data_IF_502209743166
#
_entry.id   IF_502209743166
#
_cell.length_a   1.000
_cell.length_b   1.000
_cell.length_c   1.000
_cell.angle_alpha   90.00
_cell.angle_beta   90.00
_cell.angle_gamma   90.00
#
_symmetry.space_group_name_H-M   'P 1'
#
loop_
_entity.id
_entity.type
_entity.pdbx_description
1 polymer ?
#
# COMPACT_ATOMS: atom_id res chain seq x y z
N UNK A 1 14.26 -2.83 -18.54
CA UNK A 1 13.41 -1.92 -19.14
C UNK A 1 12.76 -2.66 -20.42
N UNK A 2 12.52 -3.59 -20.43
CA UNK A 2 11.61 -4.86 -20.83
C UNK A 2 10.26 -4.84 -20.04
N UNK A 3 9.55 -5.35 -20.51
CA UNK A 3 7.75 -5.58 -20.03
C UNK A 3 8.21 -6.94 -18.75
N UNK A 4 7.25 -6.92 -17.86
CA UNK A 4 7.11 -7.68 -16.60
C UNK A 4 7.79 -9.29 -17.30
N UNK A 5 6.76 -9.90 -18.15
CA UNK A 5 6.55 -10.87 -19.09
C UNK A 5 7.87 -11.43 -19.58
N UNK A 6 8.79 -10.10 -20.40
CA UNK A 6 10.24 -10.35 -20.89
C UNK A 6 11.19 -10.45 -20.28
N UNK A 7 10.41 -10.04 -18.67
CA UNK A 7 11.70 -10.03 -18.00
C UNK A 7 11.16 -11.20 -17.37
N UNK A 8 10.37 -11.93 -16.82
CA UNK A 8 9.89 -13.13 -16.09
C UNK A 8 10.37 -14.32 -16.88
N UNK A 9 10.22 -14.20 -18.18
CA UNK A 9 10.92 -15.37 -19.25
C UNK A 9 11.99 -15.53 -19.50
N UNK A 10 13.00 -14.18 -19.19
CA UNK A 10 14.55 -14.38 -18.79
C UNK A 10 15.22 -12.93 -18.74
N UNK A 11 15.87 -12.69 -17.63
CA UNK A 11 16.57 -11.94 -17.39
C UNK A 11 18.03 -12.48 -17.06
N UNK A 12 18.83 -10.91 -17.21
CA UNK A 12 20.42 -10.97 -16.50
C UNK A 12 20.27 -11.52 -14.99
N UNK A 13 21.54 -11.82 -14.97
CA UNK A 13 21.24 -11.96 -12.96
C UNK A 13 21.50 -10.91 -12.30
N UNK A 14 21.12 -10.70 -10.79
CA UNK A 14 21.11 -9.49 -10.22
C UNK A 14 20.51 -8.17 -10.64
N UNK A 15 19.80 -8.45 -12.12
CA UNK A 15 18.61 -6.68 -12.78
C UNK A 15 17.30 -7.38 -11.92
N UNK A 16 16.93 -6.01 -11.47
CA UNK A 16 15.52 -5.91 -11.16
C UNK A 16 14.51 -5.41 -12.71
N UNK A 17 13.28 -5.85 -11.98
CA UNK A 17 12.15 -5.76 -13.42
C UNK A 17 11.92 -4.10 -13.00
N UNK A 18 12.45 -3.21 -14.03
CA UNK A 18 11.73 -1.88 -14.28
C UNK A 18 12.04 -1.52 -15.85
N UNK A 19 10.32 -1.44 -16.52
CA UNK A 19 9.98 -1.03 -17.35
C UNK A 19 10.16 0.25 -17.82
N UNK A 20 10.79 0.71 -18.98
CA UNK A 20 11.52 1.71 -19.39
C UNK A 20 10.80 3.04 -18.53
N UNK A 21 9.32 3.22 -19.28
CA UNK A 21 8.45 4.55 -18.64
C UNK A 21 8.20 4.94 -17.80
N UNK A 22 7.83 3.66 -16.71
CA UNK A 22 7.73 3.63 -15.47
C UNK A 22 9.19 3.78 -14.52
N UNK A 23 10.52 3.56 -15.44
CA UNK A 23 11.47 4.13 -14.31
C UNK A 23 11.76 5.34 -14.50
N UNK A 24 11.27 6.20 -15.91
CA UNK A 24 11.49 7.61 -15.97
C UNK A 24 10.45 8.08 -14.95
N UNK A 25 9.33 7.57 -14.99
CA UNK A 25 8.40 8.71 -14.39
C UNK A 25 8.25 8.28 -12.73
N UNK A 26 8.76 7.45 -12.04
CA UNK A 26 9.01 6.80 -10.63
C UNK A 26 10.48 6.23 -10.57
N UNK A 27 11.36 7.31 -10.64
CA UNK A 27 13.15 6.78 -10.55
C UNK A 27 13.21 6.94 -9.36
N UNK A 28 12.57 7.85 -8.33
CA UNK A 28 12.78 7.49 -6.73
C UNK A 28 12.38 5.90 -6.34
N UNK A 29 11.19 5.69 -6.73
CA UNK A 29 10.99 4.41 -6.21
C UNK A 29 11.92 3.23 -6.87
N UNK A 30 12.78 3.42 -7.98
CA UNK A 30 14.02 2.18 -8.19
C UNK A 30 15.54 2.58 -7.71
N UNK A 31 15.69 4.09 -8.11
CA UNK A 31 17.28 4.69 -7.35
C UNK A 31 16.87 5.74 -6.36
N UNK A 32 16.40 5.32 -5.02
CA UNK A 32 16.02 6.40 -4.05
C UNK A 32 17.30 6.78 -3.70
N UNK A 33 18.80 6.38 -3.87
CA UNK A 33 20.17 7.02 -3.88
C UNK A 33 20.71 8.19 -4.69
N UNK A 34 20.17 9.44 -4.20
CA UNK A 34 20.71 10.33 -5.72
C UNK A 34 22.16 10.13 -5.67
N UNK A 35 22.60 9.75 -6.83
CA UNK A 35 24.17 9.74 -7.78
C UNK A 35 24.31 8.39 -7.37
N UNK A 36 23.60 7.75 -7.34
CA UNK A 36 24.49 6.51 -7.13
C UNK A 36 24.15 5.76 -9.00
N UNK A 37 24.72 4.93 -9.42
CA UNK A 37 25.41 4.87 -10.95
C UNK A 37 23.87 3.70 -10.90
N UNK A 38 22.97 4.08 -12.40
CA UNK A 38 22.32 2.94 -12.53
C UNK A 38 22.80 2.27 -14.22
N UNK A 39 22.80 1.12 -14.21
CA UNK A 39 22.90 0.25 -15.05
C UNK A 39 21.31 -0.27 -16.07
N UNK A 40 20.95 -0.07 -17.39
CA UNK A 40 20.10 -0.54 -17.84
C UNK A 40 20.40 -1.45 -19.12
N UNK A 41 19.25 -2.64 -18.83
CA UNK A 41 19.85 -4.05 -20.41
C UNK A 41 18.36 -4.04 -20.98
N UNK A 42 18.86 -4.25 -21.76
CA UNK A 42 17.48 -4.97 -22.90
C UNK A 42 18.30 -5.58 -24.15
N UNK A 43 17.39 -6.39 -25.17
CA UNK A 43 17.35 -7.04 -25.81
C UNK A 43 17.36 -6.64 -27.30
N UNK A 44 16.84 -5.34 -27.31
CA UNK A 44 16.72 -4.75 -28.47
C UNK A 44 17.77 -3.21 -29.20
N UNK A 45 18.50 -3.00 -27.94
CA UNK A 45 19.07 -1.48 -27.70
C UNK A 45 18.45 -0.46 -27.95
N UNK A 46 17.34 -0.39 -28.09
CA UNK A 46 16.32 0.58 -28.09
C UNK A 46 15.96 1.21 -26.41
N UNK A 47 15.21 0.34 -26.16
CA UNK A 47 14.26 0.89 -24.52
C UNK A 47 15.42 0.89 -23.58
N UNK A 48 16.65 0.43 -23.51
CA UNK A 48 17.79 0.91 -22.48
C UNK A 48 18.19 2.41 -22.60
N UNK A 49 18.52 2.42 -24.34
CA UNK A 49 19.48 3.92 -24.82
C UNK A 49 18.28 4.88 -24.42
N UNK A 50 17.35 4.80 -24.84
CA UNK A 50 16.12 6.24 -24.77
C UNK A 50 15.71 5.94 -23.37
N UNK A 51 15.97 5.52 -22.47
CA UNK A 51 15.50 5.45 -21.24
C UNK A 51 16.66 6.37 -20.03
N UNK A 52 18.15 5.76 -21.12
CA UNK A 52 19.06 5.96 -20.34
C UNK A 52 19.20 7.46 -20.63
N UNK A 53 19.08 7.90 -21.97
CA UNK A 53 19.00 9.36 -22.50
C UNK A 53 18.26 10.34 -21.40
N UNK A 54 17.02 10.04 -21.18
CA UNK A 54 16.04 10.56 -20.02
C UNK A 54 16.64 10.64 -18.57
N UNK A 55 17.17 9.47 -18.22
CA UNK A 55 17.89 9.84 -16.69
C UNK A 55 19.38 10.20 -16.85
N UNK A 56 19.49 10.39 -18.43
CA UNK A 56 21.24 11.54 -17.75
C UNK A 56 20.70 12.64 -18.06
N UNK A 57 19.86 13.35 -18.96
CA UNK A 57 19.24 14.33 -18.15
C UNK A 57 18.73 14.72 -17.30
N UNK A 58 18.35 13.51 -16.06
CA UNK A 58 18.12 13.65 -15.17
C UNK A 58 18.90 14.09 -14.21
N UNK A 59 20.07 13.79 -14.10
CA UNK A 59 21.34 13.84 -13.72
C UNK A 59 21.70 12.64 -13.58
N UNK A 60 21.53 11.71 -13.59
CA UNK A 60 22.24 10.27 -13.10
C UNK A 60 23.40 9.72 -13.85
N UNK A 61 24.05 9.22 -12.91
CA UNK A 61 25.14 8.16 -14.22
C UNK A 61 24.56 7.12 -14.44
N UNK A 62 24.21 7.19 -15.61
CA UNK A 62 23.72 5.96 -16.35
C UNK A 62 24.86 5.27 -17.14
N UNK A 63 24.30 3.62 -17.46
CA UNK A 63 25.17 2.72 -18.24
C UNK A 63 24.47 2.21 -18.76
N UNK A 64 24.53 1.98 -20.29
CA UNK A 64 23.93 0.69 -20.82
C UNK A 64 24.49 -0.40 -21.28
N UNK A 65 24.26 -1.47 -20.84
CA UNK A 65 24.60 -2.98 -21.00
C UNK A 65 24.28 -2.97 -22.84
N UNK A 66 25.14 -3.78 -23.17
CA UNK A 66 24.98 -4.06 -25.18
C UNK A 66 24.23 -5.05 -24.93
N UNK A 67 23.22 -4.92 -26.41
CA UNK A 67 22.04 -6.12 -26.28
C UNK A 67 22.68 -7.02 -26.10
N UNK A 68 21.92 -7.44 -25.58
CA UNK A 68 22.13 -9.53 -24.44
C UNK A 68 21.60 -10.60 -25.54
N UNK A 69 22.16 -11.30 -25.51
CA UNK A 69 21.45 -12.59 -26.26
C UNK A 69 20.41 -13.37 -25.38
N UNK A 70 19.35 -13.83 -25.51
CA UNK A 70 18.66 -15.01 -24.79
C UNK A 70 19.35 -16.14 -23.83
N UNK A 71 20.44 -16.33 -24.27
CA UNK A 71 21.10 -17.68 -23.95
C UNK A 71 22.11 -16.83 -22.65
N UNK A 72 22.45 -15.60 -22.38
CA UNK A 72 22.72 -14.82 -21.32
C UNK A 72 22.09 -14.73 -20.07
N UNK A 73 20.64 -14.63 -20.44
CA UNK A 73 19.40 -14.30 -19.71
C UNK A 73 19.07 -15.35 -19.25
N UNK A 74 19.91 -15.83 -18.16
CA UNK A 74 19.56 -17.59 -17.21
C UNK A 74 18.74 -17.02 -16.44
N UNK A 75 18.36 -16.00 -15.64
CA UNK A 75 17.29 -15.83 -14.49
C UNK A 75 15.78 -15.77 -14.83
N UNK A 76 15.03 -16.79 -14.47
CA UNK A 76 13.73 -16.59 -13.98
C UNK A 76 12.79 -16.23 -13.65
N UNK A 77 11.31 -16.24 -13.75
CA UNK A 77 10.57 -15.87 -12.74
C UNK A 77 10.36 -14.11 -12.21
N UNK A 78 9.60 -13.72 -10.77
CA UNK A 78 9.40 -12.45 -10.64
C UNK A 78 10.83 -11.92 -9.90
N UNK A 79 11.21 -10.33 -9.66
CA UNK A 79 12.47 -10.29 -9.40
C UNK A 79 12.98 -10.65 -7.94
N UNK A 80 14.27 -11.09 -7.53
CA UNK A 80 14.39 -11.26 -6.30
C UNK A 80 14.18 -10.39 -5.07
N UNK A 81 13.40 -11.21 -4.33
CA UNK A 81 12.96 -10.08 -3.32
C UNK A 81 13.91 -10.31 -2.26
N UNK A 82 14.92 -9.65 -2.12
CA UNK A 82 15.82 -9.23 -1.43
C UNK A 82 15.52 -8.09 0.18
N UNK A 83 14.26 -8.75 0.72
CA UNK A 83 13.45 -8.52 1.92
C UNK A 83 14.52 -8.60 3.19
N UNK A 84 14.00 -7.68 4.19
CA UNK A 84 14.86 -8.25 5.76
C UNK A 84 13.63 -9.31 5.94
N UNK A 85 14.15 -10.23 6.94
CA UNK A 85 13.48 -11.50 7.27
C UNK A 85 12.80 -11.17 9.02
N UNK A 86 11.45 -11.08 9.00
CA UNK A 86 10.98 -10.70 10.21
C UNK A 86 11.46 -11.24 10.94
N UNK A 87 11.66 -10.90 12.40
CA UNK A 87 11.18 -11.85 13.56
C UNK A 87 10.26 -12.79 13.66
N UNK A 88 11.13 -14.39 13.84
CA UNK A 88 9.72 -15.27 14.35
C UNK A 88 8.41 -15.08 15.17
N UNK A 89 7.50 -15.18 14.71
CA UNK A 89 6.54 -14.81 15.69
C UNK A 89 5.44 -15.97 15.65
N UNK A 90 5.01 -16.06 16.82
CA UNK A 90 3.92 -17.44 16.81
C UNK A 90 2.72 -17.30 15.68
N UNK A 91 2.19 -18.25 15.31
CA UNK A 91 1.03 -18.12 14.62
C UNK A 91 -0.04 -18.80 14.66
N UNK A 92 -0.98 -18.74 13.74
CA UNK A 92 -2.51 -19.10 14.05
C UNK A 92 -2.77 -19.97 12.59
N UNK A 93 -3.24 -21.10 12.74
CA UNK A 93 -3.87 -21.31 11.65
C UNK A 93 -5.55 -20.86 11.12
N UNK A 94 -5.88 -20.75 10.14
CA UNK A 94 -6.96 -20.31 9.89
C UNK A 94 -8.26 -20.81 10.28
N UNK A 95 -8.25 -22.07 10.41
CA UNK A 95 -9.11 -22.65 10.85
C UNK A 95 -9.40 -22.30 12.62
N UNK A 96 -8.28 -22.32 13.65
CA UNK A 96 -8.69 -22.30 14.36
C UNK A 96 -8.72 -20.24 14.78
N UNK A 97 -8.51 -19.58 14.17
CA UNK A 97 -8.99 -18.36 13.84
C UNK A 97 -10.51 -18.27 13.67
N UNK A 98 -10.66 -19.08 12.68
CA UNK A 98 -12.50 -18.84 12.44
C UNK A 98 -13.25 -19.48 13.36
N UNK A 99 -12.41 -20.94 14.30
CA UNK A 99 -12.99 -21.41 15.43
C UNK A 99 -13.43 -20.07 16.44
N UNK A 100 -12.38 -19.33 17.13
CA UNK A 100 -12.39 -18.47 17.58
C UNK A 100 -13.40 -16.86 17.35
N UNK A 101 -13.37 -16.68 16.34
CA UNK A 101 -14.11 -16.04 15.98
C UNK A 101 -15.97 -16.35 15.32
N UNK A 102 -16.48 -17.77 15.80
CA UNK A 102 -17.32 -18.26 15.72
C UNK A 102 -17.80 -17.99 14.23
N UNK A 103 -16.75 -18.04 13.27
CA UNK A 103 -17.06 -18.20 11.72
C UNK A 103 -16.66 -19.43 11.05
N UNK A 104 -18.08 -19.57 10.43
CA UNK A 104 -18.25 -21.15 9.69
C UNK A 104 -18.42 -21.05 8.27
N UNK A 105 -17.41 -21.80 7.86
CA UNK A 105 -17.33 -22.09 5.86
C UNK A 105 -19.20 -22.18 5.92
N UNK A 106 -19.40 -21.21 4.70
CA UNK A 106 -20.73 -21.50 4.42
C UNK A 106 -20.97 -22.22 3.48
N UNK A 107 -22.24 -23.16 3.55
CA UNK A 107 -22.69 -24.12 2.50
C UNK A 107 -22.97 -23.26 1.05
N UNK A 108 -22.15 -23.42 0.16
CA UNK A 108 -22.73 -23.25 -1.12
C UNK A 108 -22.72 -21.70 -1.37
N UNK A 109 -21.45 -20.96 -2.06
CA UNK A 109 -21.80 -20.46 -3.45
C UNK A 109 -21.43 -21.36 -5.02
N UNK A 110 -21.42 -22.12 -5.09
CA UNK A 110 -21.41 -22.82 -6.76
C UNK A 110 -22.51 -22.45 -7.10
N UNK A 111 -22.56 -21.34 -7.73
CA UNK A 111 -23.77 -21.17 -8.51
C UNK A 111 -22.85 -20.46 -10.16
N UNK A 112 -22.71 -21.33 -11.25
CA UNK A 112 -23.22 -20.68 -12.34
C UNK A 112 -21.72 -19.94 -12.90
N UNK A 113 -20.49 -20.67 -13.68
CA UNK A 113 -19.95 -20.38 -15.45
C UNK A 113 -20.75 -20.76 -16.17
N UNK A 114 -21.10 -19.52 -16.66
CA UNK A 114 -21.84 -19.50 -18.07
C UNK A 114 -21.72 -18.12 -18.49
N UNK A 115 -21.07 -17.92 -19.32
CA UNK A 115 -20.88 -16.74 -20.22
C UNK A 115 -22.34 -15.96 -20.93
N UNK A 116 -22.59 -15.15 -20.95
CA UNK A 116 -23.08 -14.16 -21.85
C UNK A 116 -22.48 -12.40 -21.61
N UNK A 117 -22.08 -11.74 -22.97
CA UNK A 117 -22.60 -11.00 -23.48
C UNK A 117 -22.73 -9.42 -22.81
N UNK A 118 -21.58 -8.81 -22.42
CA UNK A 118 -22.20 -7.02 -22.78
C UNK A 118 -23.27 -6.90 -23.02
N UNK A 119 -24.06 -5.59 -22.46
CA UNK A 119 -24.86 -5.34 -22.88
C UNK A 119 -24.16 -3.15 -22.87
N UNK A 120 -24.13 -2.40 -23.48
CA UNK A 120 -23.55 -0.89 -22.84
C UNK A 120 -24.87 0.02 -22.64
N UNK A 121 -24.64 0.95 -21.11
CA UNK A 121 -24.95 1.88 -21.69
C UNK A 121 -26.64 2.03 -20.91
N UNK A 122 -26.68 2.28 -19.63
CA UNK A 122 -27.36 3.51 -19.21
C UNK A 122 -27.45 4.37 -17.91
N UNK A 123 -27.53 5.56 -17.80
CA UNK A 123 -27.11 6.75 -16.69
C UNK A 123 -28.20 7.15 -15.83
N UNK A 124 -27.63 7.50 -14.65
CA UNK A 124 -28.35 7.92 -13.40
C UNK A 124 -29.40 7.69 -12.58
N UNK A 125 -28.97 7.79 -11.55
CA UNK A 125 -29.57 8.14 -10.34
C UNK A 125 -28.61 7.49 -8.86
N UNK A 126 -28.50 8.35 -7.90
CA UNK A 126 -28.70 9.55 -7.33
C UNK A 126 -27.61 9.83 -5.98
N UNK A 127 -26.71 10.97 -6.06
CA UNK A 127 -25.87 10.42 -4.67
C UNK A 127 -26.00 11.35 -3.58
N UNK A 128 -26.86 10.68 -2.82
CA UNK A 128 -26.69 11.10 -1.18
C UNK A 128 -25.39 11.00 -0.15
N UNK A 129 -24.38 11.50 -0.52
CA UNK A 129 -23.08 10.57 0.30
C UNK A 129 -22.08 11.83 0.98
N UNK A 130 -22.40 13.26 -0.27
CA UNK A 130 -21.59 14.37 -0.26
C UNK A 130 -21.45 15.41 1.25
N UNK A 131 -21.88 15.06 2.44
CA UNK A 131 -21.74 16.29 2.83
C UNK A 131 -20.82 16.11 4.35
N UNK A 132 -20.03 15.52 4.62
CA UNK A 132 -18.80 14.90 5.61
C UNK A 132 -17.72 14.88 5.38
N UNK A 133 -16.96 15.49 4.52
CA UNK A 133 -15.55 15.11 4.11
C UNK A 133 -14.53 16.47 3.83
N UNK A 134 -15.80 17.58 3.47
CA UNK A 134 -15.20 18.78 3.36
C UNK A 134 -14.21 19.62 4.42
N UNK A 135 -14.45 19.51 5.66
CA UNK A 135 -13.53 20.08 6.52
C UNK A 135 -12.28 19.37 7.37
N UNK A 136 -11.96 18.30 6.28
CA UNK A 136 -11.11 18.21 7.33
C UNK A 136 -9.77 18.04 6.27
N UNK A 137 -10.15 17.95 4.89
CA UNK A 137 -8.79 18.19 3.95
C UNK A 137 -8.00 19.63 3.79
N UNK A 138 -8.86 20.84 3.89
CA UNK A 138 -8.44 21.95 3.81
C UNK A 138 -7.62 22.59 4.91
N UNK A 139 -7.15 21.44 6.15
CA UNK A 139 -6.37 22.00 7.60
C UNK A 139 -5.38 21.75 7.07
N UNK A 140 -4.56 20.35 5.96
CA UNK A 140 -3.28 20.13 5.90
C UNK A 140 -2.27 20.89 5.03
N UNK A 141 -3.03 21.62 3.73
CA UNK A 141 -2.34 22.79 2.91
C UNK A 141 -2.55 24.18 3.71
N UNK A 142 -2.89 24.32 4.48
CA UNK A 142 -2.29 25.55 5.45
C UNK A 142 -1.51 25.76 6.33
N UNK A 143 -1.11 24.44 6.77
CA UNK A 143 -0.10 23.61 7.74
C UNK A 143 1.32 24.50 7.68
N UNK A 144 1.82 24.94 6.39
CA UNK A 144 3.33 25.31 5.72
C UNK A 144 3.12 26.81 6.09
N UNK A 145 2.25 27.42 6.64
CA UNK A 145 2.21 29.20 6.67
C UNK A 145 1.53 28.94 8.23
N UNK A 146 2.47 29.38 8.71
CA UNK A 146 2.58 29.62 10.49
C UNK A 146 1.33 30.07 11.06
N UNK A 147 0.79 30.29 11.84
CA UNK A 147 0.10 31.46 12.79
C UNK A 147 -0.27 30.26 14.48
N UNK A 148 0.42 30.93 15.30
CA UNK A 148 0.13 29.73 16.60
C UNK A 148 -1.26 30.11 17.09
N UNK A 149 -1.48 29.56 18.05
CA UNK A 149 -2.93 29.95 19.10
C UNK A 149 -3.85 29.36 19.60
N UNK A 150 -3.72 28.79 20.73
CA UNK A 150 -4.78 28.85 21.48
C UNK A 150 -5.52 27.07 22.35
N UNK A 151 -5.69 27.06 23.37
CA UNK A 151 -6.52 26.31 23.82
C UNK A 151 -6.42 25.15 24.48
N UNK A 152 -6.23 24.48 25.45
CA UNK A 152 -5.33 23.20 26.24
C UNK A 152 -6.96 23.24 26.95
N UNK A 153 -8.04 22.47 27.04
CA UNK A 153 -9.04 22.06 27.24
C UNK A 153 -8.83 20.34 28.13
N UNK A 154 -8.51 20.62 29.15
CA UNK A 154 -8.78 19.60 29.38
C UNK A 154 -9.81 18.03 29.72
N UNK A 155 -9.95 17.40 28.85
CA UNK A 155 -11.23 16.87 29.11
C UNK A 155 -10.63 15.29 30.12
N UNK A 156 -11.20 15.47 31.35
CA UNK A 156 -11.46 14.08 32.44
C UNK A 156 -11.60 13.15 31.54
N UNK A 157 -10.90 11.71 31.27
CA UNK A 157 -11.36 10.50 31.01
C UNK A 157 -12.56 9.90 31.84
N UNK A 158 -13.92 10.22 31.28
CA UNK A 158 -15.08 9.03 32.03
C UNK A 158 -14.65 8.03 31.81
N UNK A 159 -14.42 7.00 33.08
CA UNK A 159 -14.13 5.57 32.71
C UNK A 159 -15.65 5.26 32.58
N UNK A 160 -15.26 4.81 31.34
CA UNK A 160 -16.69 3.60 30.63
C UNK A 160 -16.82 2.37 31.47
N UNK A 161 -18.01 2.34 32.00
CA UNK A 161 -18.73 1.04 32.27
C UNK A 161 -18.87 -0.17 31.60
N UNK A 162 -17.97 -0.31 30.95
CA UNK A 162 -17.99 -1.55 29.97
C UNK A 162 -16.29 -2.71 29.42
N UNK A 163 -15.69 -2.06 30.24
CA UNK A 163 -14.34 -2.15 30.35
C UNK A 163 -13.49 -3.61 30.25
N UNK A 164 -14.47 -4.40 30.11
CA UNK A 164 -13.74 -6.43 30.18
C UNK A 164 -13.30 -6.88 28.93
N UNK A 165 -12.33 -6.54 29.00
CA UNK A 165 -11.47 -7.75 27.62
C UNK A 165 -12.07 -8.33 26.64
N UNK A 166 -12.57 -8.50 25.42
CA UNK A 166 -12.89 -9.08 24.29
C UNK A 166 -11.84 -10.31 24.26
N UNK A 167 -12.14 -11.36 23.68
CA UNK A 167 -11.30 -12.81 24.07
C UNK A 167 -10.24 -12.30 22.76
N UNK A 168 -11.10 -12.21 21.49
CA UNK A 168 -9.83 -11.92 20.44
C UNK A 168 -9.61 -10.37 19.36
N UNK A 169 -8.77 -9.68 19.40
CA UNK A 169 -8.70 -8.80 18.59
C UNK A 169 -7.90 -8.96 17.15
N UNK A 170 -8.21 -8.86 16.00
CA UNK A 170 -7.68 -9.02 14.44
C UNK A 170 -7.31 -7.62 13.85
N UNK A 171 -6.18 -7.73 14.00
CA UNK A 171 -5.83 -6.68 13.32
C UNK A 171 -4.93 -6.51 11.48
N UNK A 172 -5.63 -5.78 10.90
CA UNK A 172 -5.37 -5.76 9.62
C UNK A 172 -4.50 -4.78 9.16
N UNK A 173 -3.21 -5.24 8.76
CA UNK A 173 -2.26 -3.73 8.48
C UNK A 173 -1.84 -4.46 6.91
N UNK A 174 -2.68 -4.91 6.25
CA UNK A 174 -2.74 -4.38 4.39
C UNK A 174 -3.23 -2.64 4.32
N UNK A 175 -2.86 -2.53 2.93
CA UNK A 175 -3.34 -1.45 2.30
C UNK A 175 -4.51 -0.75 2.57
N UNK A 176 -5.30 -0.03 2.72
CA UNK A 176 -6.62 0.63 3.37
C UNK A 176 -7.34 0.25 2.02
N UNK A 177 -6.89 0.20 0.94
CA UNK A 177 -7.69 -0.27 -0.10
C UNK A 177 -8.12 -1.64 -0.38
N UNK A 178 -7.05 -2.52 0.01
CA UNK A 178 -7.31 -3.94 0.18
C UNK A 178 -8.07 -4.44 1.33
N UNK A 179 -8.39 -3.70 2.74
CA UNK A 179 -9.24 -4.10 3.36
C UNK A 179 -10.25 -3.46 3.12
N UNK A 180 -10.69 -2.17 2.33
CA UNK A 180 -12.32 -1.81 2.15
C UNK A 180 -12.54 -2.48 1.20
N UNK A 181 -11.87 -3.43 -0.02
CA UNK A 181 -11.99 -4.17 -1.11
C UNK A 181 -12.98 -5.40 0.20
N UNK A 182 -12.19 -6.49 0.58
CA UNK A 182 -12.41 -7.27 1.92
C UNK A 182 -11.94 -7.53 2.68
N UNK A 183 -12.16 -8.00 3.92
CA UNK A 183 -11.14 -8.19 4.69
C UNK A 183 -11.93 -9.25 5.94
N UNK A 184 -10.77 -9.65 7.04
CA UNK A 184 -11.67 -10.71 7.75
C UNK A 184 -12.93 -10.07 8.51
N UNK A 185 -14.06 -10.73 8.63
CA UNK A 185 -15.19 -10.26 9.73
C UNK A 185 -14.69 -9.65 10.77
N UNK A 186 -14.80 -8.24 11.49
CA UNK A 186 -14.56 -8.07 12.60
C UNK A 186 -13.01 -7.50 12.67
N UNK A 187 -12.58 -7.61 11.43
CA UNK A 187 -10.86 -7.16 11.77
C UNK A 187 -10.88 -5.22 11.89
N UNK A 188 -10.16 -5.12 12.69
CA UNK A 188 -9.66 -3.81 12.65
C UNK A 188 -8.64 -3.38 11.88
N UNK A 189 -8.80 -2.34 11.04
CA UNK A 189 -7.35 -1.60 10.00
C UNK A 189 -7.09 -0.91 10.79
N UNK A 190 -5.39 -1.06 10.48
CA UNK A 190 -4.37 -0.22 11.24
C UNK A 190 -3.36 0.10 10.54
N UNK A 191 -2.49 0.86 10.55
CA UNK A 191 -1.37 1.44 9.67
C UNK A 191 -0.25 1.04 10.50
N UNK A 192 1.17 0.06 10.08
CA UNK A 192 1.96 -0.14 11.33
C UNK A 192 2.84 0.63 12.17
N UNK A 193 2.85 2.01 11.60
CA UNK A 193 3.36 2.94 11.99
C UNK A 193 2.68 3.64 13.05
N UNK A 194 1.31 3.29 13.48
CA UNK A 194 0.25 4.08 13.97
C UNK A 194 -0.44 3.09 14.90
N UNK A 195 0.44 1.73 15.02
CA UNK A 195 -0.06 0.74 16.11
C UNK A 195 -0.26 1.56 17.51
N UNK A 196 0.66 2.30 18.10
CA UNK A 196 0.55 2.87 19.10
C UNK A 196 -0.93 3.39 19.93
N UNK A 197 -1.63 4.56 18.77
CA UNK A 197 -2.45 5.41 18.00
C UNK A 197 -3.93 4.60 18.33
N UNK A 198 -3.88 3.80 17.40
CA UNK A 198 -4.69 2.09 16.86
C UNK A 198 -5.12 1.90 18.14
N UNK A 199 -4.26 1.52 19.04
CA UNK A 199 -4.63 0.83 20.12
C UNK A 199 -5.66 1.51 21.25
N UNK A 200 -5.25 2.85 21.45
CA UNK A 200 -6.05 3.53 21.94
C UNK A 200 -8.12 3.44 21.09
N UNK A 201 -8.26 3.29 20.45
CA UNK A 201 -9.46 3.55 19.42
C UNK A 201 -9.72 2.09 19.29
N UNK A 202 -9.38 0.83 19.88
CA UNK A 202 -9.56 -0.55 20.01
C UNK A 202 -10.36 -0.71 21.48
N UNK A 203 -10.94 -1.92 21.54
CA UNK A 203 -11.34 -2.50 22.59
C UNK A 203 -10.13 -3.09 23.03
N UNK A 204 -10.01 -3.35 24.24
CA UNK A 204 -8.84 -4.36 25.17
C UNK A 204 -9.09 -5.32 24.69
N UNK A 205 -8.10 -6.26 24.33
CA UNK A 205 -8.79 -7.67 24.00
C UNK A 205 -7.08 -8.57 24.49
N UNK A 206 -7.88 -10.10 25.28
CA UNK A 206 -6.79 -11.19 25.27
C UNK A 206 -6.36 -11.49 24.60
N UNK A 207 -6.02 -11.41 23.47
CA UNK A 207 -5.50 -12.22 22.20
C UNK A 207 -5.33 -11.12 20.99
N UNK A 208 -4.27 -11.11 20.69
CA UNK A 208 -4.06 -10.28 19.09
C UNK A 208 -3.93 -11.22 17.77
N UNK A 209 -4.11 -11.03 16.90
CA UNK A 209 -4.19 -11.63 15.55
C UNK A 209 -3.80 -10.38 14.63
N UNK A 210 -2.45 -10.47 13.92
CA UNK A 210 -2.20 -9.58 12.98
C UNK A 210 -2.33 -10.24 11.75
N UNK A 211 -3.05 -9.88 10.25
CA UNK A 211 -2.99 -10.19 9.08
C UNK A 211 -2.91 -9.16 8.06
N UNK A 212 -2.35 -9.32 6.99
CA UNK A 212 -2.36 -8.77 5.98
C UNK A 212 -2.61 -9.35 4.58
N UNK A 213 -2.68 -9.48 3.35
CA UNK A 213 -2.95 -9.95 2.43
C UNK A 213 -1.68 -11.44 2.28
N UNK A 214 -0.32 -11.45 2.50
CA UNK A 214 0.37 -12.67 2.46
C UNK A 214 0.79 -13.27 4.26
N UNK A 215 0.43 -12.52 4.88
CA UNK A 215 1.17 -12.73 6.33
C UNK A 215 2.48 -11.47 6.63
N UNK A 216 3.11 -11.13 5.62
CA UNK A 216 4.52 -10.93 5.60
C UNK A 216 5.15 -9.98 6.17
N UNK A 217 4.06 -8.75 5.80
CA UNK A 217 3.94 -7.45 6.60
C UNK A 217 3.56 -7.74 7.86
N UNK A 218 2.69 -8.73 8.32
CA UNK A 218 1.73 -8.85 9.78
C UNK A 218 2.51 -9.66 10.96
N UNK A 219 3.98 -10.22 10.08
CA UNK A 219 5.02 -10.72 11.10
C UNK A 219 5.98 -9.65 11.35
N UNK A 220 5.96 -8.46 10.94
CA UNK A 220 7.38 -6.99 11.48
C UNK A 220 6.21 -6.56 12.03
N UNK A 221 5.01 -5.85 12.00
CA UNK A 221 3.95 -5.57 12.88
C UNK A 221 3.36 -6.55 13.91
N UNK A 222 3.96 -7.70 13.90
CA UNK A 222 3.57 -8.21 15.75
C UNK A 222 5.02 -7.91 16.65
N UNK A 223 6.11 -7.88 15.76
CA UNK A 223 6.98 -7.44 16.94
C UNK A 223 6.69 -6.02 17.46
N UNK A 224 6.46 -5.30 16.38
CA UNK A 224 5.97 -4.24 16.94
C UNK A 224 5.05 -4.06 18.53
N UNK A 225 3.43 -4.49 17.82
CA UNK A 225 3.07 -4.89 18.88
C UNK A 225 3.05 -4.98 20.09
N UNK A 226 3.68 -6.21 20.15
CA UNK A 226 4.35 -7.30 21.52
C UNK A 226 4.99 -5.88 22.09
N UNK A 227 5.98 -5.31 21.66
CA UNK A 227 6.65 -4.10 22.03
C UNK A 227 5.61 -2.63 23.12
N UNK A 228 4.65 -2.51 22.73
CA UNK A 228 3.79 -1.43 22.50
C UNK A 228 2.30 -1.93 24.02
N UNK A 229 2.43 -3.58 24.36
CA UNK A 229 1.33 -4.60 25.10
C UNK A 229 2.03 -5.03 26.19
N UNK A 230 1.09 -5.20 27.13
CA UNK A 230 1.82 -5.73 28.47
C UNK A 230 2.69 -7.34 28.58
N UNK A 231 3.65 -7.53 28.70
CA UNK A 231 4.41 -8.53 28.65
C UNK A 231 3.39 -10.03 28.61
N UNK A 232 3.91 -10.72 28.44
CA UNK A 232 3.25 -12.03 28.13
C UNK A 232 1.43 -12.10 27.61
N UNK A 233 1.44 -10.60 26.98
CA UNK A 233 0.07 -10.28 25.91
C UNK A 233 0.10 -11.29 24.78
N UNK A 234 -0.61 -12.40 24.60
CA UNK A 234 -0.33 -13.33 23.35
C UNK A 234 -0.75 -12.13 22.12
N UNK A 235 0.52 -12.43 20.80
CA UNK A 235 0.12 -11.97 19.32
C UNK A 235 0.91 -13.24 18.66
N UNK A 236 -0.36 -13.44 17.45
CA UNK A 236 -0.45 -14.57 16.65
C UNK A 236 -0.39 -13.38 15.23
N UNK A 237 0.29 -14.17 14.50
CA UNK A 237 0.45 -13.85 12.83
C UNK A 237 -0.14 -14.83 12.32
N UNK A 238 -1.61 -14.60 11.23
CA UNK A 238 -2.00 -15.71 10.73
C UNK A 238 -1.70 -16.15 9.37
N UNK A 239 -1.56 -17.43 9.47
CA UNK A 239 -0.63 -18.15 8.82
C UNK A 239 -1.25 -17.70 7.39
N UNK A 240 -0.27 -17.63 6.17
CA UNK A 240 -0.78 -17.22 4.91
C UNK A 240 -1.77 -15.82 4.71
N UNK A 241 -1.83 -15.46 5.93
CA UNK A 241 -2.45 -13.84 5.92
C UNK A 241 -4.35 -13.92 5.22
N UNK A 242 -4.70 -12.93 5.15
CA UNK A 242 -6.07 -12.81 4.50
C UNK A 242 -6.17 -13.51 2.92
N UNK A 243 -5.06 -13.79 2.34
CA UNK A 243 -4.83 -14.98 1.28
C UNK A 243 -5.66 -16.10 1.66
N UNK A 244 -4.75 -16.78 2.46
CA UNK A 244 -4.88 -18.18 2.90
C UNK A 244 -6.87 -18.13 3.38
N UNK A 245 -7.02 -17.16 4.62
CA UNK A 245 -8.78 -16.96 4.63
C UNK A 245 -9.62 -16.88 3.72
N UNK A 246 -9.21 -16.27 2.70
CA UNK A 246 -9.73 -16.49 1.42
C UNK A 246 -10.07 -17.94 0.87
N UNK A 247 -8.79 -18.43 0.41
CA UNK A 247 -8.65 -19.76 -0.39
C UNK A 247 -9.25 -20.83 0.73
N UNK A 248 -9.72 -20.77 1.69
CA UNK A 248 -10.05 -21.22 3.05
C UNK A 248 -11.87 -21.24 2.31
N UNK A 249 -11.81 -20.37 1.62
CA UNK A 249 -13.44 -20.38 1.62
C UNK A 249 -14.66 -19.25 2.54
N UNK A 250 -14.01 -19.20 3.19
CA UNK A 250 -14.66 -18.33 4.56
C UNK A 250 -15.23 -16.86 4.23
N UNK A 251 -16.25 -16.33 5.16
CA UNK A 251 -16.70 -15.16 5.07
C UNK A 251 -16.16 -14.00 5.15
N UNK A 252 -16.19 -12.93 4.44
CA UNK A 252 -15.24 -11.61 4.41
C UNK A 252 -16.11 -10.45 4.38
N UNK A 253 -16.12 -9.61 5.27
CA UNK A 253 -16.49 -7.92 5.21
C UNK A 253 -16.19 -7.10 4.20
N UNK A 254 -16.92 -5.98 3.87
CA UNK A 254 -16.02 -4.98 2.61
C UNK A 254 -16.66 -3.67 3.12
N UNK A 255 -16.42 -2.22 2.52
CA UNK A 255 -16.58 -1.43 3.25
C UNK A 255 -15.52 -1.21 4.30
N UNK A 256 -15.50 -0.21 4.88
CA UNK A 256 -15.14 0.97 6.07
C UNK A 256 -15.60 0.42 7.45
N UNK A 257 -15.55 -0.72 7.31
CA UNK A 257 -15.92 -1.26 8.86
C UNK A 257 -15.55 -1.14 10.45
N UNK A 258 -14.29 -1.10 10.35
CA UNK A 258 -13.76 -0.36 11.72
C UNK A 258 -12.32 0.34 11.30
N UNK A 259 -12.07 1.54 11.20
CA UNK A 259 -11.35 2.29 10.95
C UNK A 259 -10.25 2.89 12.36
N UNK A 260 -9.41 2.04 12.74
CA UNK A 260 -8.51 2.20 13.99
C UNK A 260 -7.71 3.22 13.58
N UNK A 261 -6.86 3.13 12.46
CA UNK A 261 -6.09 4.42 12.05
C UNK A 261 -6.90 5.42 10.55
N UNK A 262 -6.54 6.33 10.52
CA UNK A 262 -7.02 7.10 9.22
C UNK A 262 -6.58 6.67 7.81
N UNK A 263 -7.27 6.66 6.93
CA UNK A 263 -6.58 5.99 5.01
C UNK A 263 -5.50 7.28 4.72
N UNK A 264 -4.68 7.13 5.07
CA UNK A 264 -3.29 8.10 4.75
C UNK A 264 -2.54 7.27 4.46
N UNK A 265 -2.53 6.13 4.02
CA UNK A 265 -1.72 5.24 3.54
C UNK A 265 -1.17 4.95 2.08
N UNK A 266 -2.39 6.00 1.10
CA UNK A 266 -2.27 6.05 -0.26
C UNK A 266 -2.21 7.54 -0.39
N UNK A 267 -1.64 8.60 -1.22
CA UNK A 267 -2.07 9.79 -1.55
C UNK A 267 -2.71 9.59 -2.66
N UNK A 268 -3.76 9.91 -2.59
CA UNK A 268 -4.75 10.06 -3.64
C UNK A 268 -4.43 10.85 -5.12
N UNK A 269 -3.76 10.02 -5.94
CA UNK A 269 -3.28 10.74 -7.35
C UNK A 269 -4.47 11.09 -7.63
N UNK A 270 -4.58 12.54 -8.43
CA UNK A 270 -5.47 13.55 -8.88
C UNK A 270 -5.69 12.34 -10.74
N UNK A 271 -4.56 12.38 -11.22
CA UNK A 271 -4.98 11.39 -12.54
C UNK A 271 -4.91 10.18 -12.69
N UNK A 272 -5.23 9.58 -11.29
CA UNK A 272 -5.87 8.04 -11.71
C UNK A 272 -6.95 7.96 -11.17
N UNK A 273 -7.56 7.26 -12.25
CA UNK A 273 -8.65 6.48 -11.93
C UNK A 273 -10.23 7.78 -12.88
N UNK A 274 -11.07 7.61 -12.56
CA UNK A 274 -12.48 8.54 -13.20
C UNK A 274 -13.36 9.06 -12.26
N UNK A 275 -13.05 9.18 -11.29
CA UNK A 275 -13.82 9.05 -9.72
C UNK A 275 -13.35 10.81 -9.10
N UNK A 276 -12.04 11.51 -9.46
CA UNK A 276 -11.46 12.71 -8.90
C UNK A 276 -12.38 13.93 -9.33
N UNK A 277 -12.71 14.62 -8.28
CA UNK A 277 -13.19 16.01 -8.83
C UNK A 277 -12.34 16.87 -9.63
N UNK A 278 -12.85 17.39 -10.35
CA UNK A 278 -12.87 18.47 -11.74
C UNK A 278 -11.37 19.28 -10.81
N UNK A 279 -11.84 20.40 -9.52
CA UNK A 279 -11.37 21.09 -9.08
C UNK A 279 -9.71 20.57 -8.50
N UNK A 280 -9.36 19.19 -8.10
CA UNK A 280 -8.43 18.80 -7.77
C UNK A 280 -7.23 18.22 -9.04
N UNK A 281 -8.53 17.86 -10.10
CA UNK A 281 -7.54 17.67 -11.37
C UNK A 281 -6.84 18.95 -11.95
N UNK A 282 -7.87 20.05 -11.92
CA UNK A 282 -7.39 21.19 -12.32
C UNK A 282 -5.82 21.57 -11.35
N UNK A 283 -5.87 21.44 -10.48
CA UNK A 283 -4.90 22.49 -9.25
C UNK A 283 -3.78 21.19 -9.53
N UNK A 284 -4.34 20.18 -9.80
CA UNK A 284 -2.62 19.27 -9.93
C UNK A 284 -2.33 19.93 -11.24
N UNK A 285 -2.45 20.31 -12.38
CA UNK A 285 -2.21 21.07 -13.80
C UNK A 285 -1.44 22.23 -13.11
N UNK A 286 -2.36 22.71 -12.43
CA UNK A 286 -1.43 24.33 -11.96
C UNK A 286 -0.34 24.19 -11.08
N UNK A 287 -0.52 23.22 -9.60
CA UNK A 287 0.63 22.65 -9.56
C UNK A 287 1.88 22.72 -10.57
N UNK A 288 1.69 21.19 -11.09
CA UNK A 288 2.50 21.22 -12.24
C UNK A 288 3.48 22.03 -13.02
N UNK A 289 2.51 23.19 -13.53
CA UNK A 289 2.70 24.83 -14.34
C UNK A 289 4.07 25.05 -13.65
N UNK A 290 3.83 25.30 -12.05
CA UNK A 290 4.59 26.23 -11.04
C UNK A 290 6.07 25.21 -11.05
N UNK A 291 6.19 24.16 -11.23
CA UNK A 291 7.35 23.06 -10.58
C UNK A 291 8.94 23.73 -11.39
N UNK A 292 8.71 24.10 -12.75
CA UNK A 292 9.84 24.64 -13.72
C UNK A 292 10.51 25.92 -12.50
N UNK A 293 9.76 26.70 -12.20
CA UNK A 293 10.23 27.79 -11.32
C UNK A 293 10.75 27.28 -9.18
N UNK A 294 10.07 26.59 -9.18
CA UNK A 294 10.30 25.49 -8.06
C UNK A 294 11.63 24.83 -8.23
N UNK A 295 12.39 24.17 -9.40
CA UNK A 295 13.46 23.73 -9.67
C UNK A 295 14.72 24.79 -9.31
N UNK A 296 14.40 26.03 -10.20
CA UNK A 296 15.10 26.97 -10.43
C UNK A 296 15.72 27.67 -8.36
N UNK A 297 14.35 27.69 -7.98
CA UNK A 297 14.55 28.05 -6.52
C UNK A 297 15.40 27.03 -5.94
N UNK A 298 15.30 25.36 -5.71
CA UNK A 298 15.90 24.74 -5.08
C UNK A 298 17.49 24.37 -5.57
N UNK A 299 17.22 24.64 -7.03
CA UNK A 299 19.25 24.73 -7.74
C UNK A 299 19.91 23.46 -7.56
N UNK A 300 19.31 22.52 -7.20
CA UNK A 300 20.25 21.22 -6.80
C UNK A 300 19.85 20.00 -7.51
N UNK A 301 18.76 20.24 -8.60
CA UNK A 301 18.74 18.69 -9.46
C UNK A 301 19.75 18.72 -10.89
N UNK A 302 21.02 19.22 -10.86
CA UNK A 302 21.57 19.37 -12.49
C UNK A 302 20.96 18.60 -13.31
N UNK A 303 19.85 18.73 -13.20
CA UNK A 303 19.09 18.80 -14.75
C UNK A 303 19.50 19.51 -16.10
N UNK A 304 19.45 18.79 -17.21
CA UNK A 304 20.19 19.48 -18.62
C UNK A 304 19.24 18.65 -19.60
N UNK A 305 18.51 19.39 -20.74
CA UNK A 305 17.94 18.79 -21.95
C UNK A 305 18.53 19.12 -23.16
N UNK A 306 18.72 18.04 -23.66
CA UNK A 306 19.84 18.25 -24.74
C UNK A 306 19.47 18.43 -26.24
#
# INVERSE_FOLDING_TARGET
>A
MRTPDEYAAGHLPGFASAPGGQLVQETDHHAPVRGARIVLADDDGVRADMTASWLAQMGWDVRVVEPVDARERGERGGPAASAPQPQASETVSVDTLAQWLGVHAGAHANAGAAANGLPEGQAAHGDASARNTRDAQDAHAREIAGEGGGGHADRRAGERADDAPIDVAVIDVTASTNYVKRHIPGAWYAVRAQLRDALTRMPRARCYVLTCGSGQLAAFAAADLRALLPAGTPVHVLEGGTLAWLAAGLPVERGETRLASPRIDRYRRPYEGTGNAAEAMQAYLDWEFGLVEQLGRDGTHRFDVL
#
